data_IF_761566359808
#
_entry.id   IF_761566359808
#
_cell.length_a   1.000
_cell.length_b   1.000
_cell.length_c   1.000
_cell.angle_alpha   90.00
_cell.angle_beta   90.00
_cell.angle_gamma   90.00
#
_symmetry.space_group_name_H-M   'P 1'
#
loop_
_entity.id
_entity.type
_entity.pdbx_description
1 polymer ?
#
# COMPACT_ATOMS: atom_id res chain seq x y z
N UNK A 1 -15.43 28.74 7.07
CA UNK A 1 -13.72 28.54 7.12
C UNK A 1 -13.96 27.41 6.60
N UNK A 2 -12.55 27.33 5.71
CA UNK A 2 -12.05 25.73 5.22
C UNK A 2 -12.12 24.89 6.31
N UNK A 3 -12.63 23.59 6.31
CA UNK A 3 -11.78 23.04 7.12
C UNK A 3 -10.41 21.85 6.51
N UNK A 4 -9.38 21.89 7.68
CA UNK A 4 -8.35 21.83 7.11
C UNK A 4 -8.10 20.23 7.31
N UNK A 5 -8.73 19.59 6.29
CA UNK A 5 -8.74 17.84 5.88
C UNK A 5 -7.62 17.14 5.70
N UNK A 6 -5.97 18.19 6.18
CA UNK A 6 -5.50 17.41 5.98
C UNK A 6 -4.64 17.18 7.28
N UNK A 7 -4.31 15.43 7.22
CA UNK A 7 -4.05 14.21 8.10
C UNK A 7 -2.83 13.93 8.68
N UNK A 8 -2.39 13.53 9.45
CA UNK A 8 -1.01 13.10 9.79
C UNK A 8 -0.96 11.54 9.31
N UNK A 9 0.32 10.89 9.30
CA UNK A 9 0.05 9.73 9.21
C UNK A 9 0.02 8.54 10.28
N UNK A 10 0.16 9.55 11.25
CA UNK A 10 -0.13 8.35 12.52
C UNK A 10 -1.71 8.31 12.71
N UNK A 11 -1.77 6.72 12.68
CA UNK A 11 -2.83 5.74 12.96
C UNK A 11 -3.09 4.98 11.21
N UNK A 12 -2.28 5.40 10.41
CA UNK A 12 -2.49 4.67 9.45
C UNK A 12 -2.06 3.34 9.52
N UNK A 13 -2.68 2.38 8.76
CA UNK A 13 -2.33 0.83 9.33
C UNK A 13 -2.23 0.39 7.70
N UNK A 14 -1.29 -0.82 7.68
CA UNK A 14 -0.78 -1.91 6.50
C UNK A 14 -1.68 -3.09 6.68
N UNK A 15 -2.59 -4.04 5.98
CA UNK A 15 -2.79 -5.33 6.02
C UNK A 15 -2.33 -5.99 4.98
N UNK A 16 -2.24 -7.14 5.36
CA UNK A 16 -1.60 -8.02 4.61
C UNK A 16 -2.67 -9.63 4.32
N UNK A 17 -3.34 -9.78 3.09
CA UNK A 17 -4.68 -10.57 2.60
C UNK A 17 -3.86 -11.80 2.53
N UNK A 18 -4.75 -12.99 1.43
CA UNK A 18 -4.76 -14.00 0.98
C UNK A 18 -4.04 -13.78 -1.01
N UNK A 19 -4.25 -14.72 -1.47
CA UNK A 19 -4.13 -14.87 -2.63
C UNK A 19 -5.53 -15.06 -3.30
N UNK A 20 -6.36 -14.45 -3.64
CA UNK A 20 -8.02 -14.67 -3.78
C UNK A 20 -7.65 -13.63 -5.16
N UNK A 21 -7.00 -13.02 -6.11
CA UNK A 21 -7.12 -12.88 -7.16
C UNK A 21 -7.98 -11.30 -7.11
N UNK A 22 -7.99 -11.09 -6.31
CA UNK A 22 -8.97 -9.82 -5.87
C UNK A 22 -8.58 -8.41 -6.82
N UNK A 23 -9.53 -8.08 -7.84
CA UNK A 23 -9.59 -7.63 -8.72
C UNK A 23 -11.06 -5.75 -8.45
N UNK A 24 -12.19 -6.23 -7.44
CA UNK A 24 -13.00 -5.34 -7.27
C UNK A 24 -12.94 -5.45 -5.70
N UNK A 25 -13.69 -4.08 -5.10
CA UNK A 25 -13.80 -3.08 -4.29
C UNK A 25 -14.39 -4.47 -3.10
N UNK A 26 -15.33 -5.55 -3.19
CA UNK A 26 -16.26 -6.25 -2.49
C UNK A 26 -15.58 -7.51 -2.85
N UNK A 27 -14.73 -8.34 -3.98
CA UNK A 27 -13.58 -8.92 -3.82
C UNK A 27 -11.99 -9.05 -2.49
N UNK A 28 -12.27 -7.35 -2.34
CA UNK A 28 -11.05 -6.98 -1.33
C UNK A 28 -11.62 -7.07 0.12
N UNK A 29 -12.49 -6.48 -0.21
CA UNK A 29 -13.36 -6.60 0.82
C UNK A 29 -13.73 -8.12 1.97
N UNK A 30 -13.94 -8.98 1.04
CA UNK A 30 -14.37 -10.46 1.05
C UNK A 30 -13.06 -11.05 2.35
N UNK A 31 -12.10 -10.77 1.27
CA UNK A 31 -10.56 -11.10 2.22
C UNK A 31 -10.23 -10.86 3.68
N UNK A 32 -9.61 -11.36 4.19
CA UNK A 32 -9.21 -11.14 6.06
C UNK A 32 -7.90 -10.68 5.64
N UNK A 33 -7.59 -9.61 6.30
CA UNK A 33 -6.21 -8.77 6.19
C UNK A 33 -6.08 -9.12 8.02
N UNK A 34 -4.59 -9.37 7.73
CA UNK A 34 -3.10 -9.56 9.28
C UNK A 34 -3.06 -8.03 8.84
N UNK A 35 -3.28 -6.95 10.07
CA UNK A 35 -2.42 -5.80 10.23
C UNK A 35 -0.99 -5.79 10.57
N UNK A 36 -0.12 -5.52 9.77
CA UNK A 36 1.26 -5.56 10.28
C UNK A 36 1.21 -4.24 11.39
N UNK A 37 2.03 -4.77 12.61
CA UNK A 37 1.96 -3.73 13.82
C UNK A 37 3.32 -3.03 13.65
N UNK A 38 3.36 -2.19 14.35
CA UNK A 38 5.01 -1.54 14.74
C UNK A 38 5.08 -0.81 13.68
N UNK A 39 4.51 -0.07 12.67
CA UNK A 39 5.17 0.48 11.45
C UNK A 39 5.68 1.79 11.76
N UNK A 40 6.44 1.88 11.57
CA UNK A 40 7.18 3.50 11.65
C UNK A 40 7.25 4.56 10.68
N UNK A 41 7.33 3.83 8.82
CA UNK A 41 7.66 4.34 7.79
C UNK A 41 7.04 3.74 6.76
N UNK A 42 5.65 4.35 6.19
CA UNK A 42 5.04 3.08 5.35
C UNK A 42 5.34 3.59 3.77
N UNK A 43 6.26 4.66 3.26
CA UNK A 43 7.19 4.86 2.13
C UNK A 43 5.54 5.40 1.59
N UNK A 44 6.02 4.97 0.11
CA UNK A 44 4.60 5.93 -0.79
C UNK A 44 4.54 4.44 -1.93
N UNK A 45 3.29 5.21 -2.25
CA UNK A 45 3.04 4.04 -3.54
C UNK A 45 2.39 4.82 -4.47
N UNK A 46 2.38 4.42 -5.61
CA UNK A 46 0.98 5.01 -7.10
C UNK A 46 1.54 4.56 -8.29
N UNK A 47 0.54 4.92 -9.39
CA UNK A 47 1.56 4.55 -10.89
C UNK A 47 2.14 5.60 -11.38
N UNK A 48 3.00 5.52 -12.03
CA UNK A 48 3.78 5.96 -12.80
C UNK A 48 3.87 5.68 -14.06
N UNK A 49 3.63 6.42 -15.21
CA UNK A 49 3.74 6.06 -16.46
C UNK A 49 4.85 6.24 -17.37
N UNK A 50 5.38 5.57 -17.88
CA UNK A 50 6.89 5.86 -18.77
C UNK A 50 5.82 7.19 -20.27
N UNK A 51 6.86 7.88 -20.47
CA UNK A 51 6.68 8.77 -21.35
C UNK A 51 7.20 8.02 -23.13
N UNK A 52 6.07 8.27 -23.84
CA UNK A 52 6.22 7.60 -25.47
C UNK A 52 6.06 9.51 -25.57
N UNK A 53 7.04 9.86 -26.48
CA UNK A 53 7.27 10.21 -27.49
C UNK A 53 7.10 10.64 -28.94
N UNK A 54 6.13 11.94 -29.37
CA UNK A 54 6.17 11.99 -30.85
C UNK A 54 6.69 13.34 -30.81
N UNK A 55 7.28 13.56 -32.27
CA UNK A 55 7.67 14.66 -32.87
C UNK A 55 7.25 14.59 -34.07
N UNK A 56 5.80 15.93 -34.38
CA UNK A 56 5.36 15.61 -35.79
C UNK A 56 6.51 17.05 -36.33
N UNK A 57 6.50 16.53 -37.53
CA UNK A 57 6.93 17.24 -39.33
C UNK A 57 6.75 18.01 -39.62
N UNK A 58 5.30 18.47 -38.92
CA UNK A 58 4.19 19.89 -39.49
C UNK A 58 4.81 20.94 -38.63
N UNK A 59 4.62 20.25 -37.74
CA UNK A 59 4.68 21.80 -36.71
C UNK A 59 5.71 21.85 -36.18
N UNK A 60 7.00 20.74 -35.72
CA UNK A 60 7.80 20.84 -34.79
C UNK A 60 7.99 20.63 -33.51
N UNK A 61 6.68 19.99 -33.02
CA UNK A 61 5.94 20.54 -31.69
C UNK A 61 6.81 18.75 -31.30
N UNK A 62 6.83 18.59 -30.06
CA UNK A 62 7.24 17.52 -29.22
C UNK A 62 5.88 17.16 -28.73
N UNK A 63 5.12 15.90 -28.51
CA UNK A 63 3.84 15.63 -28.05
C UNK A 63 4.38 14.41 -27.19
N UNK A 64 3.59 14.12 -25.61
CA UNK A 64 4.05 13.24 -24.76
C UNK A 64 2.73 12.40 -24.67
N UNK A 65 2.85 11.05 -24.76
CA UNK A 65 1.90 10.09 -24.56
C UNK A 65 2.35 9.11 -23.48
N UNK A 66 1.21 8.77 -22.58
CA UNK A 66 1.04 7.91 -21.79
C UNK A 66 1.68 6.57 -22.33
N UNK A 67 3.11 5.64 -21.87
CA UNK A 67 3.12 4.40 -22.26
C UNK A 67 2.84 3.57 -21.30
N UNK A 68 3.53 2.81 -20.91
CA UNK A 68 3.34 1.44 -19.56
C UNK A 68 3.42 2.03 -18.06
N UNK A 69 2.11 1.65 -17.76
CA UNK A 69 2.18 1.74 -15.86
C UNK A 69 2.80 0.69 -15.40
N UNK A 70 3.18 1.55 -14.04
CA UNK A 70 4.53 0.52 -13.07
C UNK A 70 4.03 1.37 -11.93
N UNK A 71 2.99 0.89 -10.98
CA UNK A 71 2.83 0.77 -9.49
C UNK A 71 4.19 0.77 -8.88
N UNK A 72 5.02 0.48 -9.06
CA UNK A 72 6.39 0.52 -7.94
C UNK A 72 6.49 -0.62 -7.19
N UNK A 73 7.07 -0.10 -6.55
CA UNK A 73 7.30 -0.89 -4.87
C UNK A 73 6.99 0.17 -4.09
N UNK A 74 6.09 -0.78 -3.08
CA UNK A 74 5.76 0.10 -1.60
C UNK A 74 7.32 -0.34 -0.97
N UNK A 75 7.79 0.43 -0.03
CA UNK A 75 8.99 0.49 0.87
C UNK A 75 8.47 0.75 2.57
N UNK A 76 8.42 -0.58 3.25
CA UNK A 76 8.14 0.02 4.59
C UNK A 76 9.24 -0.37 5.61
N UNK A 77 9.29 0.62 6.98
CA UNK A 77 9.73 -0.03 7.59
C UNK A 77 9.11 -0.12 9.41
N UNK A 78 9.70 -1.33 9.78
CA UNK A 78 8.72 -1.73 11.05
C UNK A 78 9.74 -1.99 12.28
N UNK A 79 9.31 -1.97 13.50
CA UNK A 79 10.22 -1.96 14.58
C UNK A 79 9.43 -4.04 14.31
N UNK A 80 11.31 -4.71 14.97
CA UNK A 80 10.37 -5.81 14.83
C UNK A 80 9.78 -6.74 16.40
N UNK A 81 8.74 -6.94 15.73
CA UNK A 81 8.19 -7.77 16.97
C UNK A 81 7.75 -9.15 16.28
N UNK A 82 8.45 -9.92 16.88
CA UNK A 82 7.97 -11.47 16.78
C UNK A 82 6.80 -12.37 17.08
N UNK A 83 6.26 -11.31 18.00
CA UNK A 83 4.66 -11.99 18.27
C UNK A 83 3.32 -11.45 17.05
N UNK A 84 3.73 -10.16 16.44
CA UNK A 84 2.73 -9.60 15.48
C UNK A 84 2.60 -10.51 14.37
N UNK A 85 1.16 -10.73 14.28
CA UNK A 85 0.30 -11.77 13.41
C UNK A 85 0.56 -10.93 11.93
N UNK A 86 0.55 -10.01 11.56
CA UNK A 86 1.13 -8.91 10.59
C UNK A 86 2.09 -9.65 9.68
N UNK A 87 3.49 -8.90 10.91
CA UNK A 87 4.73 -9.53 10.44
C UNK A 87 5.18 -10.64 10.03
N UNK A 88 4.37 -11.72 11.16
CA UNK A 88 4.75 -13.06 10.89
C UNK A 88 3.91 -13.64 9.11
N UNK A 89 2.57 -13.13 8.92
CA UNK A 89 1.96 -13.17 7.09
C UNK A 89 3.06 -12.61 6.42
N UNK A 90 3.61 -11.37 6.74
CA UNK A 90 4.72 -10.53 5.40
C UNK A 90 6.11 -12.05 5.54
N UNK A 91 6.48 -12.37 6.45
CA UNK A 91 7.71 -13.22 6.16
C UNK A 91 6.97 -14.57 5.59
N UNK A 92 5.93 -14.96 5.86
CA UNK A 92 5.26 -15.94 5.37
C UNK A 92 4.82 -16.08 3.57
N UNK A 93 4.30 -14.76 3.63
CA UNK A 93 4.35 -13.95 2.37
C UNK A 93 5.76 -14.21 1.39
N UNK A 94 6.88 -13.43 1.80
CA UNK A 94 8.40 -13.45 1.52
C UNK A 94 8.65 -14.80 1.14
N UNK A 95 8.57 -15.75 1.93
CA UNK A 95 9.16 -17.30 1.55
C UNK A 95 8.32 -17.60 0.39
N UNK A 96 7.02 -17.51 0.10
CA UNK A 96 6.25 -17.80 -0.95
C UNK A 96 6.76 -17.53 -2.14
N UNK A 97 7.20 -18.26 -3.44
CA UNK A 97 7.94 -18.51 -4.73
C UNK A 97 6.52 -18.61 -5.73
N UNK A 98 5.21 -18.92 -5.25
CA UNK A 98 4.22 -19.27 -5.82
C UNK A 98 3.88 -17.72 -6.75
N UNK A 99 3.23 -17.95 -8.10
CA UNK A 99 2.73 -16.76 -8.49
C UNK A 99 1.74 -16.07 -8.30
N UNK A 100 0.94 -16.32 -7.34
CA UNK A 100 -0.28 -15.63 -6.84
C UNK A 100 0.53 -14.77 -6.09
N UNK A 101 -0.54 -13.39 -6.39
CA UNK A 101 -0.17 -12.34 -5.61
C UNK A 101 -0.65 -12.21 -4.53
N UNK A 102 -0.46 -11.43 -3.19
CA UNK A 102 -1.53 -11.23 -2.21
C UNK A 102 -2.06 -9.74 -1.86
N UNK A 103 -2.74 -9.82 -1.37
CA UNK A 103 -3.68 -8.77 -1.54
C UNK A 103 -3.35 -8.11 -0.48
N UNK A 104 -3.22 -6.50 -0.71
CA UNK A 104 -2.56 -5.65 0.40
C UNK A 104 -3.80 -4.18 0.99
N UNK A 105 -3.57 -4.50 1.56
CA UNK A 105 -4.96 -3.15 2.68
C UNK A 105 -3.86 -1.82 2.87
N UNK A 106 -4.25 -0.50 2.77
CA UNK A 106 -3.62 0.57 3.12
C UNK A 106 -4.58 1.29 3.60
N UNK A 107 -5.03 1.44 4.93
CA UNK A 107 -5.93 2.77 5.53
C UNK A 107 -5.48 3.53 6.32
N UNK A 108 -5.78 4.81 5.67
CA UNK A 108 -5.37 6.10 6.19
C UNK A 108 -6.34 6.53 7.54
N UNK A 109 -5.81 7.54 8.66
CA UNK A 109 -6.46 8.27 9.48
C UNK A 109 -7.58 8.87 8.97
N UNK A 110 -8.28 8.78 8.01
CA UNK A 110 -9.22 10.27 8.04
C UNK A 110 -10.65 9.94 7.88
N UNK A 111 -11.14 9.30 8.60
CA UNK A 111 -12.17 8.76 8.48
C UNK A 111 -12.90 8.97 10.08
N UNK A 112 -14.16 9.23 10.41
CA UNK A 112 -14.46 9.98 11.49
C UNK A 112 -16.06 8.70 12.10
N UNK A 113 -15.50 7.71 13.44
CA UNK A 113 -16.13 6.81 13.48
C UNK A 113 -17.24 7.21 14.19
N UNK A 114 -17.06 8.42 15.03
CA UNK A 114 -17.95 9.55 15.75
C UNK A 114 -18.87 10.24 14.88
N UNK A 115 -18.78 10.48 13.83
CA UNK A 115 -20.28 10.70 12.98
C UNK A 115 -21.11 10.00 12.64
N UNK A 116 -22.46 10.62 12.35
CA UNK A 116 -23.74 9.72 12.12
C UNK A 116 -24.13 10.22 10.95
N UNK A 117 -24.17 9.77 9.51
CA UNK A 117 -23.53 8.18 9.60
C UNK A 117 -22.20 8.11 9.71
N UNK A 118 -21.24 6.84 10.31
CA UNK A 118 -19.91 6.83 10.21
C UNK A 118 -19.00 7.27 8.88
N UNK A 119 -18.23 7.67 8.81
CA UNK A 119 -17.41 7.49 8.00
C UNK A 119 -15.88 7.11 7.93
N UNK A 120 -16.13 6.16 6.99
CA UNK A 120 -15.49 4.98 6.73
C UNK A 120 -13.79 6.14 6.21
N UNK A 121 -12.43 5.45 6.27
CA UNK A 121 -11.56 6.19 6.09
C UNK A 121 -11.11 5.72 4.70
N UNK A 122 -10.45 6.69 4.10
CA UNK A 122 -9.60 6.27 3.01
C UNK A 122 -8.87 5.11 2.95
N UNK A 123 -9.07 4.14 2.09
CA UNK A 123 -8.66 2.73 1.82
C UNK A 123 -7.95 2.86 0.69
N UNK A 124 -6.83 2.18 0.43
CA UNK A 124 -6.46 1.85 -0.68
C UNK A 124 -6.31 0.26 -0.80
N UNK A 125 -6.36 -0.31 -1.99
CA UNK A 125 -6.49 -1.93 -2.25
C UNK A 125 -5.27 -2.55 -3.57
N UNK A 126 -4.57 -3.08 -3.52
CA UNK A 126 -3.70 -3.88 -4.36
C UNK A 126 -2.98 -5.15 -4.37
N UNK A 127 -2.73 -5.53 -5.28
CA UNK A 127 -2.03 -6.71 -5.52
C UNK A 127 -0.72 -6.44 -5.51
N UNK A 128 0.30 -7.29 -5.08
CA UNK A 128 2.10 -7.75 -4.93
C UNK A 128 2.40 -8.56 -4.48
N UNK A 129 3.60 -8.77 -4.45
CA UNK A 129 5.04 -9.61 -3.94
C UNK A 129 5.50 -9.08 -2.63
N UNK A 130 5.58 -9.44 -2.05
CA UNK A 130 6.96 -9.64 -1.06
C UNK A 130 8.29 -9.52 -1.31
N UNK A 131 8.87 -8.74 -2.02
CA UNK A 131 10.09 -8.94 -2.63
C UNK A 131 11.51 -8.87 -1.41
N UNK A 132 11.13 -7.97 -0.36
CA UNK A 132 12.23 -7.98 0.11
C UNK A 132 12.38 -7.92 1.87
N UNK A 133 12.74 -8.42 2.32
CA UNK A 133 11.90 -8.77 4.55
C UNK A 133 13.48 -8.86 4.87
N UNK A 134 14.04 -7.72 5.12
CA UNK A 134 15.67 -7.52 5.91
C UNK A 134 15.47 -6.75 7.01
N UNK A 135 16.52 -7.73 8.00
CA UNK A 135 16.83 -7.27 9.73
C UNK A 135 17.66 -6.23 10.10
N UNK A 136 17.66 -5.11 10.41
CA UNK A 136 18.36 -4.16 10.64
C UNK A 136 18.75 -4.06 12.22
N UNK A 137 19.50 -4.89 12.81
CA UNK A 137 19.51 -4.44 14.14
C UNK A 137 19.92 -3.24 14.81
N UNK A 138 21.09 -2.08 14.02
CA UNK A 138 21.45 -1.19 14.43
C UNK A 138 22.32 -1.10 15.49
N UNK A 139 22.99 -0.08 15.89
CA UNK A 139 23.90 0.12 17.40
C UNK A 139 22.42 -0.04 18.34
N UNK A 140 23.43 -0.37 19.96
CA UNK A 140 22.66 -0.78 21.13
C UNK A 140 21.76 -0.04 21.33
N UNK A 141 21.76 1.00 21.47
CA UNK A 141 20.36 2.26 21.50
C UNK A 141 19.58 2.16 20.32
N UNK A 142 19.32 1.28 19.77
CA UNK A 142 18.65 1.75 18.33
C UNK A 142 17.53 0.55 18.72
N UNK A 143 16.32 1.01 18.33
CA UNK A 143 15.24 -0.50 17.95
C UNK A 143 15.70 -1.41 16.62
N UNK A 144 15.67 -2.96 17.04
CA UNK A 144 15.68 -3.41 15.76
C UNK A 144 14.36 -3.49 14.43
N UNK A 145 14.97 -2.96 13.81
CA UNK A 145 14.42 -2.54 12.60
C UNK A 145 13.98 -4.17 11.64
N UNK A 146 12.60 -3.83 10.49
CA UNK A 146 12.73 -4.60 9.85
C UNK A 146 12.08 -4.35 8.62
N UNK A 147 12.90 -4.21 7.26
CA UNK A 147 12.54 -3.58 6.39
C UNK A 147 11.71 -4.26 5.03
N UNK A 148 10.63 -3.99 4.87
CA UNK A 148 9.98 -4.66 4.07
C UNK A 148 9.65 -3.93 2.71
N UNK A 149 9.99 -4.90 1.28
CA UNK A 149 9.52 -4.10 0.33
C UNK A 149 8.46 -5.37 -0.72
N UNK A 150 7.47 -4.30 -1.09
CA UNK A 150 6.12 -4.99 -1.39
C UNK A 150 5.84 -4.43 -2.92
N UNK A 151 6.59 -5.44 -4.35
CA UNK A 151 6.33 -5.67 -5.71
C UNK A 151 4.91 -5.49 -5.92
N UNK A 152 4.17 -4.26 -6.20
CA UNK A 152 3.25 -3.51 -6.66
C UNK A 152 2.68 -4.22 -8.04
N UNK A 153 2.05 -5.15 -8.34
CA UNK A 153 1.72 -5.66 -9.94
C UNK A 153 -0.03 -5.93 -10.58
N UNK A 154 -0.86 -4.69 -9.17
CA UNK A 154 -1.77 -4.77 -9.90
C UNK A 154 -2.05 -3.22 -9.72
N UNK A 155 -3.61 -2.44 -10.73
CA UNK A 155 -3.81 -1.29 -10.51
C UNK A 155 -4.24 -0.94 -8.98
N UNK A 156 -4.22 -0.18 -8.55
CA UNK A 156 -4.41 0.65 -6.95
C UNK A 156 -5.82 0.97 -7.18
N UNK A 157 -6.66 0.18 -6.19
CA UNK A 157 -7.98 1.12 -6.18
C UNK A 157 -8.01 1.65 -5.04
N UNK A 158 -8.54 2.98 -5.24
CA UNK A 158 -8.44 4.29 -3.78
C UNK A 158 -9.71 3.70 -3.63
N UNK A 159 -10.16 3.85 -2.55
CA UNK A 159 -11.70 3.98 -1.45
C UNK A 159 -11.47 5.35 -0.70
N UNK A 160 -12.09 6.80 -1.48
CA UNK A 160 -12.01 7.45 -0.64
C UNK A 160 -12.81 7.72 0.60
N UNK A 161 -13.02 8.61 1.79
CA UNK A 161 -13.99 8.62 2.76
C UNK A 161 -15.23 8.71 2.08
N UNK A 162 -16.18 7.86 2.60
CA UNK A 162 -17.69 7.79 2.39
C UNK A 162 -18.43 7.86 3.54
N UNK A 163 -19.81 7.88 3.82
CA UNK A 163 -20.25 7.50 4.90
C UNK A 163 -21.03 5.83 4.86
N UNK A 164 -20.92 5.36 5.69
CA UNK A 164 -20.90 3.37 5.60
C UNK A 164 -22.40 3.58 5.58
N UNK A 165 -22.32 2.35 4.56
CA UNK A 165 -23.70 2.07 3.81
C UNK A 165 -24.25 1.49 5.51
#
# INVERSE_FOLDING_TARGET
>A
MAEDNLNTAAGCRLGIGGKTGADTETEYKADTYADVGEIEDLGQFGDTFSSVTFTSLKDGRVRKYKGTADAGDLTLTVGLDNGDGGQNAVKTAHKDRSKGDYNIKITLNDGDPTATPVINPTTFYMRGKVMNNTVAPGAADNVVRRNITIGINSDILELVPAPAA
#
